data_IF_299809802781
#
_entry.id   IF_299809802781
#
_cell.length_a   1.000
_cell.length_b   1.000
_cell.length_c   1.000
_cell.angle_alpha   90.00
_cell.angle_beta   90.00
_cell.angle_gamma   90.00
#
_symmetry.space_group_name_H-M   'P 1'
#
loop_
_entity.id
_entity.type
_entity.pdbx_description
1 polymer ?
#
# COMPACT_ATOMS: atom_id res chain seq x y z
N UNK A 1 15.85 -84.16 6.71
CA UNK A 1 15.63 -82.87 5.73
C UNK A 1 14.66 -81.93 6.84
N UNK A 2 15.19 -80.66 6.61
CA UNK A 2 14.70 -79.86 8.00
C UNK A 2 13.86 -79.24 7.66
N UNK A 3 12.31 -78.96 8.65
CA UNK A 3 11.46 -78.29 8.27
C UNK A 3 11.62 -76.96 8.53
N UNK A 4 10.70 -76.52 7.70
CA UNK A 4 10.97 -74.84 7.93
C UNK A 4 10.22 -74.45 8.90
N UNK A 5 10.61 -73.38 9.85
CA UNK A 5 10.23 -73.35 11.11
C UNK A 5 9.49 -71.75 11.19
N UNK A 6 9.18 -71.16 10.16
CA UNK A 6 8.98 -69.99 9.82
C UNK A 6 7.91 -69.81 9.00
N UNK A 7 6.34 -69.50 9.86
CA UNK A 7 5.20 -69.44 8.73
C UNK A 7 5.08 -68.10 8.11
N UNK A 8 5.06 -68.00 6.65
CA UNK A 8 4.89 -67.01 6.26
C UNK A 8 3.53 -66.03 6.63
N UNK A 9 3.30 -64.88 6.65
CA UNK A 9 2.56 -63.63 7.34
C UNK A 9 1.73 -63.47 5.77
N UNK A 10 -0.08 -63.46 5.96
CA UNK A 10 -1.06 -63.13 5.01
C UNK A 10 -0.58 -61.79 4.55
N UNK A 11 -0.86 -61.00 3.54
CA UNK A 11 -1.26 -59.94 3.08
C UNK A 11 -0.02 -59.03 3.23
N UNK A 12 1.27 -59.39 3.18
CA UNK A 12 2.79 -58.81 3.17
C UNK A 12 2.33 -58.02 1.48
N UNK A 13 2.48 -56.71 1.66
CA UNK A 13 2.52 -55.99 0.62
C UNK A 13 3.82 -55.01 0.55
N UNK A 14 4.19 -54.37 -0.87
CA UNK A 14 5.74 -54.28 -1.09
C UNK A 14 5.59 -52.41 -0.32
N UNK A 15 7.07 -52.41 0.93
CA UNK A 15 6.71 -51.60 1.43
C UNK A 15 6.77 -50.17 0.26
N UNK A 16 5.57 -49.21 0.69
CA UNK A 16 6.11 -48.15 -0.17
C UNK A 16 6.02 -46.91 0.61
N UNK A 17 6.19 -45.63 0.15
CA UNK A 17 6.62 -44.63 1.36
C UNK A 17 5.93 -44.17 1.26
N UNK A 18 5.34 -43.89 2.58
CA UNK A 18 3.89 -43.11 3.26
C UNK A 18 3.31 -42.34 2.89
N UNK A 19 2.33 -41.08 2.35
CA UNK A 19 1.62 -40.22 2.61
C UNK A 19 2.34 -39.28 3.71
N UNK A 20 2.49 -39.66 4.64
CA UNK A 20 2.47 -38.92 6.10
C UNK A 20 4.37 -38.84 6.55
N UNK A 21 4.87 -39.60 5.59
CA UNK A 21 6.54 -39.38 6.15
C UNK A 21 6.90 -38.04 6.24
N UNK A 22 7.87 -38.25 7.60
CA UNK A 22 8.50 -36.92 7.77
C UNK A 22 9.36 -36.33 6.84
N UNK A 23 9.92 -37.14 5.84
CA UNK A 23 10.97 -37.07 4.80
C UNK A 23 10.07 -35.92 3.60
N UNK A 24 8.83 -36.53 3.40
CA UNK A 24 8.27 -35.47 2.48
C UNK A 24 7.89 -34.52 3.14
N UNK A 25 7.28 -34.54 4.36
CA UNK A 25 7.26 -32.97 5.04
C UNK A 25 8.08 -32.12 5.22
N UNK A 26 9.86 -32.43 5.30
CA UNK A 26 10.39 -31.46 5.25
C UNK A 26 10.75 -31.27 3.71
N UNK A 27 9.75 -31.29 2.75
CA UNK A 27 9.75 -30.85 1.53
C UNK A 27 8.53 -29.98 1.22
N UNK A 28 7.59 -30.47 1.94
CA UNK A 28 6.07 -29.74 2.05
C UNK A 28 6.13 -28.85 3.17
N UNK A 29 7.08 -28.69 4.08
CA UNK A 29 7.37 -28.04 4.93
C UNK A 29 8.10 -26.53 4.35
N UNK A 30 9.06 -27.18 3.89
CA UNK A 30 10.05 -25.62 2.92
C UNK A 30 8.83 -25.23 2.07
N UNK A 31 8.26 -25.89 1.04
CA UNK A 31 7.13 -25.24 0.58
C UNK A 31 6.24 -25.31 0.63
N UNK A 32 5.67 -25.43 2.18
CA UNK A 32 4.58 -24.55 3.08
C UNK A 32 4.94 -23.63 3.73
N UNK A 33 6.40 -23.10 4.13
CA UNK A 33 7.26 -22.18 4.91
C UNK A 33 7.07 -20.97 4.00
N UNK A 34 7.74 -21.79 2.84
CA UNK A 34 7.70 -20.71 1.19
C UNK A 34 6.43 -20.01 1.38
N UNK A 35 5.26 -21.06 1.36
CA UNK A 35 3.90 -20.71 1.02
C UNK A 35 3.27 -19.60 1.84
N UNK A 36 3.90 -19.82 3.50
CA UNK A 36 3.61 -19.52 5.14
C UNK A 36 3.44 -17.91 4.65
N UNK A 37 5.21 -17.69 4.36
CA UNK A 37 6.44 -16.24 4.28
C UNK A 37 5.18 -15.34 3.17
N UNK A 38 5.22 -16.39 1.99
CA UNK A 38 4.06 -15.83 1.21
C UNK A 38 2.43 -15.71 1.13
N UNK A 39 1.91 -16.44 2.30
CA UNK A 39 0.66 -16.17 2.76
C UNK A 39 0.86 -15.55 4.19
N UNK A 40 1.69 -14.66 4.48
CA UNK A 40 1.55 -14.08 5.82
C UNK A 40 -0.43 -13.04 5.86
N UNK A 41 -1.17 -13.94 5.73
CA UNK A 41 -2.53 -13.70 5.59
C UNK A 41 -3.20 -14.86 5.54
N UNK A 42 -2.98 -15.69 6.16
CA UNK A 42 -3.79 -17.05 5.57
C UNK A 42 -5.47 -16.48 6.87
N UNK A 43 -6.10 -15.82 5.82
CA UNK A 43 -7.78 -15.21 6.77
C UNK A 43 -8.12 -16.72 6.17
N UNK A 44 -9.17 -17.14 7.08
CA UNK A 44 -10.35 -17.90 7.29
C UNK A 44 -10.99 -17.44 6.18
N UNK A 45 -12.13 -18.08 5.80
CA UNK A 45 -13.26 -17.60 4.92
C UNK A 45 -14.15 -16.59 5.59
N UNK A 46 -13.86 -16.26 6.90
CA UNK A 46 -14.58 -15.64 7.99
C UNK A 46 -13.49 -14.61 8.41
N UNK A 47 -12.07 -13.99 7.75
CA UNK A 47 -11.43 -13.24 7.70
C UNK A 47 -10.09 -13.36 9.20
N UNK A 48 -10.51 -14.24 9.13
CA UNK A 48 -9.68 -14.47 10.79
C UNK A 48 -7.67 -14.89 10.65
N UNK A 49 -7.37 -14.53 11.50
CA UNK A 49 -5.56 -14.97 10.86
C UNK A 49 -5.56 -15.95 12.10
N UNK A 50 -4.86 -17.40 11.69
CA UNK A 50 -4.21 -18.03 12.85
C UNK A 50 -2.96 -17.70 13.06
N UNK A 51 -2.21 -17.37 14.52
CA UNK A 51 -1.12 -17.73 15.14
C UNK A 51 -0.49 -18.90 13.93
N UNK A 52 1.30 -18.99 14.59
CA UNK A 52 1.33 -20.07 14.37
C UNK A 52 1.24 -21.22 15.39
N UNK A 53 0.77 -20.44 16.69
CA UNK A 53 -0.07 -21.48 18.07
C UNK A 53 -0.93 -21.81 17.73
N UNK A 54 -1.16 -21.88 16.63
CA UNK A 54 -2.82 -21.99 16.31
C UNK A 54 -4.15 -21.41 17.46
N UNK A 55 -3.79 -19.94 17.74
CA UNK A 55 -4.65 -19.21 18.64
C UNK A 55 -5.51 -18.02 17.07
N UNK A 56 -6.59 -18.55 17.62
CA UNK A 56 -7.30 -17.77 15.92
C UNK A 56 -7.30 -15.45 16.64
N UNK A 57 -6.70 -15.23 16.16
CA UNK A 57 -6.86 -13.51 16.36
C UNK A 57 -7.57 -12.98 15.18
N UNK A 58 -8.64 -12.20 15.87
CA UNK A 58 -9.34 -11.53 14.95
C UNK A 58 -8.84 -9.97 14.89
N UNK A 59 -8.38 -9.73 14.16
CA UNK A 59 -7.90 -8.07 13.75
C UNK A 59 -8.82 -7.44 13.48
N UNK A 60 -9.86 -6.57 14.39
CA UNK A 60 -10.76 -5.94 13.69
C UNK A 60 -10.13 -4.48 13.89
N UNK A 61 -10.12 -3.70 12.57
CA UNK A 61 -9.29 -2.57 12.54
C UNK A 61 -10.62 -1.39 13.20
N UNK A 62 -10.53 -0.79 14.08
CA UNK A 62 -10.89 0.16 14.81
C UNK A 62 -10.84 1.35 13.81
N UNK A 63 -12.26 2.32 13.79
CA UNK A 63 -11.99 3.62 12.91
C UNK A 63 -11.08 4.55 13.79
N UNK A 64 -10.50 5.59 12.91
CA UNK A 64 -9.81 6.38 13.41
C UNK A 64 -10.72 7.07 14.07
N UNK A 65 -10.14 7.68 15.44
CA UNK A 65 -10.78 8.86 16.03
C UNK A 65 -11.11 10.23 15.55
N UNK A 66 -10.30 10.88 14.49
CA UNK A 66 -10.00 11.82 14.03
C UNK A 66 -11.38 11.85 12.85
N UNK A 67 -12.28 10.79 12.81
CA UNK A 67 -13.48 10.59 12.02
C UNK A 67 -14.61 11.18 12.34
N UNK A 68 -15.06 11.80 12.07
CA UNK A 68 -16.60 11.94 12.45
C UNK A 68 -17.57 11.75 11.07
N UNK A 69 -17.77 9.90 11.34
CA UNK A 69 -18.64 9.24 10.20
C UNK A 69 -17.91 9.56 8.90
N UNK A 70 -17.88 9.97 7.81
CA UNK A 70 -16.82 10.59 6.76
C UNK A 70 -15.74 11.48 6.83
N UNK A 71 -16.54 12.53 7.46
CA UNK A 71 -15.52 13.74 7.41
C UNK A 71 -14.23 13.44 8.71
N UNK A 72 -13.56 14.05 8.22
CA UNK A 72 -12.08 14.10 8.93
C UNK A 72 -11.70 15.55 9.12
N UNK A 73 -11.96 15.43 10.82
CA UNK A 73 -11.48 16.69 11.64
C UNK A 73 -10.22 17.51 12.03
N UNK A 74 -9.53 16.06 11.80
CA UNK A 74 -7.80 16.60 11.60
C UNK A 74 -7.19 17.39 10.56
N UNK A 75 -8.09 17.27 9.08
CA UNK A 75 -7.44 17.78 8.20
C UNK A 75 -7.40 19.48 8.28
N UNK A 76 -6.24 19.97 8.96
CA UNK A 76 -6.43 21.44 9.24
C UNK A 76 -5.09 22.03 8.66
N UNK A 77 -5.11 23.48 8.34
CA UNK A 77 -3.61 23.98 7.55
C UNK A 77 -2.40 24.01 8.72
N UNK A 78 -1.64 23.86 8.17
CA UNK A 78 -0.77 23.05 6.88
C UNK A 78 -1.16 22.29 6.54
N UNK A 79 -1.73 22.17 5.46
CA UNK A 79 -1.98 20.74 4.52
C UNK A 79 -0.54 20.13 3.91
N UNK A 80 -0.63 18.91 4.52
CA UNK A 80 0.26 17.94 4.09
C UNK A 80 0.04 17.07 2.92
N UNK A 81 0.05 17.28 1.88
CA UNK A 81 0.06 16.55 0.52
C UNK A 81 0.83 15.43 -0.08
N UNK A 82 0.29 14.36 -0.02
CA UNK A 82 1.33 12.68 -0.70
C UNK A 82 1.23 13.50 -2.11
N UNK A 83 2.67 13.58 -3.30
CA UNK A 83 2.67 13.74 -4.31
C UNK A 83 3.24 12.94 -4.98
N UNK A 84 2.42 12.32 -6.32
CA UNK A 84 2.69 11.01 -6.89
C UNK A 84 3.26 11.25 -8.55
N UNK A 85 3.88 10.24 -9.26
CA UNK A 85 4.83 10.91 -10.18
C UNK A 85 4.27 11.24 -11.32
N UNK A 86 3.08 10.79 -11.38
CA UNK A 86 2.00 10.87 -13.14
C UNK A 86 1.76 12.73 -12.10
N UNK A 87 1.48 13.16 -11.39
CA UNK A 87 0.99 14.26 -10.93
C UNK A 87 2.13 15.29 -11.33
N UNK A 88 3.40 14.97 -10.74
CA UNK A 88 4.59 16.04 -11.53
C UNK A 88 4.45 16.29 -12.62
N UNK A 89 4.52 15.25 -13.05
CA UNK A 89 5.00 15.12 -14.68
C UNK A 89 3.52 15.83 -15.95
N UNK A 90 2.58 15.87 -14.96
CA UNK A 90 1.03 16.62 -15.74
C UNK A 90 1.27 17.97 -15.21
N UNK A 91 1.59 18.27 -14.05
CA UNK A 91 2.44 19.51 -13.45
C UNK A 91 3.25 20.29 -14.52
N UNK A 92 4.00 19.77 -14.62
CA UNK A 92 5.44 20.26 -15.33
C UNK A 92 4.76 20.53 -16.98
N UNK A 93 3.92 19.62 -17.76
CA UNK A 93 3.63 19.62 -18.53
C UNK A 93 2.06 20.62 -19.07
N UNK A 94 1.57 21.18 -18.04
CA UNK A 94 0.90 21.88 -18.08
C UNK A 94 1.08 23.25 -17.26
N UNK A 95 2.74 23.55 -17.41
CA UNK A 95 3.68 24.65 -16.53
C UNK A 95 2.89 25.49 -15.46
N UNK A 96 2.59 24.41 -14.44
CA UNK A 96 2.44 25.13 -12.68
C UNK A 96 3.14 24.78 -11.87
N UNK A 97 3.43 25.80 -11.16
CA UNK A 97 4.45 25.54 -10.08
C UNK A 97 3.49 25.00 -9.09
N UNK A 98 4.23 23.53 -8.52
CA UNK A 98 3.65 22.73 -7.56
C UNK A 98 2.75 23.54 -6.35
N UNK A 99 4.33 23.97 -5.52
CA UNK A 99 3.79 24.66 -4.81
C UNK A 99 2.77 25.72 -4.28
N UNK A 100 2.70 26.68 -5.46
CA UNK A 100 1.89 27.74 -6.00
C UNK A 100 0.11 27.45 -6.17
N UNK A 101 0.26 26.14 -6.45
CA UNK A 101 -1.02 25.50 -7.50
C UNK A 101 -1.54 25.33 -6.48
N UNK A 102 -0.50 24.44 -5.81
CA UNK A 102 -1.74 24.07 -4.32
C UNK A 102 -2.08 24.68 -3.01
N UNK A 103 -1.48 25.91 -3.25
CA UNK A 103 -1.82 26.82 -1.95
C UNK A 103 -2.96 27.88 -2.96
N UNK A 104 -3.04 28.10 -4.01
CA UNK A 104 -3.83 28.85 -5.17
C UNK A 104 -5.08 27.80 -4.61
N UNK A 105 -5.56 26.35 -4.76
CA UNK A 105 -6.16 25.40 -5.07
C UNK A 105 -7.30 25.49 -3.54
N UNK A 106 -6.28 25.18 -2.48
CA UNK A 106 -6.75 24.92 -1.24
C UNK A 106 -6.64 26.38 0.06
N UNK A 107 -6.36 27.17 -0.47
CA UNK A 107 -6.42 28.70 0.24
C UNK A 107 -5.85 28.46 1.52
N UNK A 108 -4.66 28.12 1.69
CA UNK A 108 -4.15 27.45 3.05
C UNK A 108 -2.67 27.30 2.36
N UNK A 109 -1.69 27.31 3.30
CA UNK A 109 -0.69 26.55 3.36
C UNK A 109 -0.04 25.37 3.23
N UNK A 110 0.29 24.94 1.80
CA UNK A 110 0.22 23.30 1.81
C UNK A 110 1.77 23.23 1.82
N UNK A 111 2.16 21.49 2.54
CA UNK A 111 3.40 21.03 2.22
C UNK A 111 3.32 19.98 1.48
N UNK A 112 3.83 20.03 0.26
CA UNK A 112 3.94 18.99 -0.52
C UNK A 112 4.79 17.88 0.30
N UNK A 113 4.35 16.41 0.45
CA UNK A 113 5.26 15.35 1.11
C UNK A 113 5.20 14.25 -0.13
N UNK A 114 6.60 14.25 -0.23
CA UNK A 114 7.22 13.21 -1.20
C UNK A 114 7.61 11.92 -0.68
N UNK A 115 7.32 10.92 -1.17
CA UNK A 115 7.81 8.99 -1.15
C UNK A 115 8.77 8.60 -1.41
N UNK A 116 10.06 8.10 -0.69
CA UNK A 116 11.00 7.56 -1.50
C UNK A 116 11.00 6.53 -2.67
N UNK A 117 9.91 6.18 -2.54
CA UNK A 117 9.73 5.12 -3.80
C UNK A 117 8.91 5.99 -4.71
N UNK A 118 8.71 6.97 -4.61
CA UNK A 118 7.89 8.08 -6.24
C UNK A 118 9.26 8.35 -6.24
N UNK A 119 10.07 9.04 -5.40
CA UNK A 119 11.54 9.32 -6.43
C UNK A 119 12.86 8.54 -7.31
N UNK A 120 12.33 7.05 -6.33
CA UNK A 120 13.06 6.14 -6.81
C UNK A 120 12.25 5.26 -8.45
N UNK A 121 10.42 6.01 -8.56
CA UNK A 121 9.84 5.63 -9.64
C UNK A 121 10.80 6.69 -10.59
N UNK A 122 10.51 7.70 -10.43
CA UNK A 122 11.30 9.04 -10.93
C UNK A 122 12.73 8.50 -11.86
N UNK A 123 13.47 7.94 -10.90
CA UNK A 123 14.71 7.64 -11.59
C UNK A 123 15.01 6.28 -12.25
N UNK A 124 13.94 5.33 -11.99
CA UNK A 124 13.48 4.44 -13.06
C UNK A 124 13.33 5.16 -14.49
N UNK A 125 12.49 5.85 -14.27
CA UNK A 125 12.03 6.57 -15.98
C UNK A 125 13.39 7.37 -16.38
N UNK A 126 14.34 7.36 -16.29
CA UNK A 126 15.25 7.74 -16.59
C UNK A 126 15.47 9.01 -17.35
N UNK A 127 16.53 9.56 -18.20
CA UNK A 127 17.22 11.02 -18.26
C UNK A 127 16.06 11.60 -18.73
N UNK A 128 15.05 11.15 -19.70
CA UNK A 128 13.94 12.25 -20.32
C UNK A 128 13.26 13.08 -19.03
N UNK A 129 13.25 12.65 -17.74
CA UNK A 129 12.21 13.14 -16.48
C UNK A 129 13.34 13.62 -15.64
N UNK A 130 14.25 14.21 -16.10
CA UNK A 130 15.56 14.97 -15.01
C UNK A 130 15.10 15.84 -14.90
N UNK A 131 13.78 16.85 -15.28
CA UNK A 131 13.24 17.83 -14.73
C UNK A 131 13.02 17.73 -13.69
N UNK A 132 11.70 16.65 -13.87
CA UNK A 132 10.58 16.39 -12.77
C UNK A 132 11.70 15.90 -11.76
N UNK A 133 13.01 15.05 -11.73
CA UNK A 133 13.41 14.43 -10.60
C UNK A 133 13.88 15.51 -9.90
N UNK A 134 14.29 16.78 -11.00
CA UNK A 134 14.83 18.05 -9.81
C UNK A 134 13.98 18.92 -8.80
N UNK A 135 12.70 18.72 -9.58
CA UNK A 135 11.55 19.69 -8.94
C UNK A 135 11.46 18.80 -7.50
N UNK A 136 11.43 17.15 -7.99
CA UNK A 136 11.12 16.20 -6.73
C UNK A 136 12.07 16.59 -5.28
N UNK A 137 13.52 16.77 -5.85
CA UNK A 137 14.48 16.96 -5.01
C UNK A 137 14.47 18.73 -4.39
N UNK A 138 13.29 19.57 -5.08
CA UNK A 138 13.73 20.63 -4.23
C UNK A 138 13.50 20.67 -2.63
N UNK A 139 13.70 21.48 -1.47
CA UNK A 139 14.18 21.55 -0.13
C UNK A 139 12.90 21.95 0.39
N UNK A 140 11.93 22.38 -0.74
CA UNK A 140 10.55 22.70 -0.21
C UNK A 140 9.50 21.60 -0.05
N UNK A 141 9.90 20.45 -0.78
CA UNK A 141 9.13 19.65 -0.37
C UNK A 141 9.93 18.22 0.77
N UNK A 142 8.82 18.04 1.96
CA UNK A 142 9.53 17.08 2.86
C UNK A 142 9.51 15.74 1.88
N UNK A 143 10.64 15.45 2.47
CA UNK A 143 10.87 13.91 2.06
C UNK A 143 10.24 12.84 3.39
N UNK A 144 9.66 11.60 2.85
CA UNK A 144 9.03 10.50 3.94
C UNK A 144 9.55 9.12 3.47
N UNK A 145 10.66 8.74 4.55
CA UNK A 145 10.71 7.24 4.20
C UNK A 145 10.09 6.73 4.52
N UNK A 146 10.05 5.50 3.15
CA UNK A 146 9.11 4.45 3.46
C UNK A 146 10.34 3.25 3.66
N UNK A 147 9.26 1.91 4.37
CA UNK A 147 9.87 0.73 4.95
C UNK A 147 9.37 -0.43 4.62
N UNK A 148 8.73 -0.70 2.88
CA UNK A 148 8.53 -1.53 2.45
C UNK A 148 9.76 -2.06 1.49
N UNK A 149 9.62 -3.24 1.15
CA UNK A 149 10.31 -4.42 0.04
C UNK A 149 9.64 -3.61 -1.38
N UNK A 150 10.36 -3.48 -2.38
CA UNK A 150 10.10 -2.82 -3.08
C UNK A 150 9.84 -1.14 -3.47
N UNK A 151 9.50 -0.94 -4.67
CA UNK A 151 9.55 0.69 -5.41
C UNK A 151 7.82 1.18 -5.82
N UNK A 152 6.74 0.49 -5.42
CA UNK A 152 5.63 0.78 -6.36
C UNK A 152 5.46 1.40 -5.68
N UNK A 153 4.35 2.65 -5.89
CA UNK A 153 4.22 4.16 -4.96
C UNK A 153 2.52 4.03 -4.40
N UNK A 154 1.98 3.15 -5.69
CA UNK A 154 0.18 3.23 -4.99
C UNK A 154 0.40 2.42 -4.03
N UNK A 155 0.67 1.08 -4.06
CA UNK A 155 0.64 1.00 -2.89
C UNK A 155 1.05 1.41 -1.42
N UNK A 156 2.66 1.94 -1.48
CA UNK A 156 3.07 2.77 -0.22
C UNK A 156 1.95 3.65 -0.03
N UNK A 157 1.60 4.54 -1.11
CA UNK A 157 0.78 5.70 -0.97
C UNK A 157 -0.65 5.42 -0.27
N UNK A 158 -1.29 4.40 -0.87
CA UNK A 158 -2.62 3.62 0.02
C UNK A 158 -2.25 3.41 1.56
N UNK A 159 -1.19 2.59 1.67
CA UNK A 159 -0.74 2.06 2.72
C UNK A 159 -1.13 2.65 3.77
N UNK A 160 -0.05 4.24 3.49
CA UNK A 160 0.39 5.10 4.80
C UNK A 160 -0.72 5.69 4.85
N UNK A 161 -2.09 6.24 3.94
CA UNK A 161 -2.91 7.05 3.65
C UNK A 161 -4.11 6.19 4.83
N UNK A 162 -4.06 4.92 4.99
CA UNK A 162 -4.81 3.93 5.38
C UNK A 162 -4.28 3.71 6.99
N UNK A 163 -3.17 3.60 7.07
CA UNK A 163 -2.57 4.16 8.57
C UNK A 163 -2.55 5.55 8.66
N UNK A 164 -2.67 6.73 8.07
CA UNK A 164 -2.32 7.91 8.49
C UNK A 164 -3.68 8.89 7.81
N UNK A 165 -4.97 9.16 8.33
CA UNK A 165 -5.78 9.79 7.67
C UNK A 165 -5.33 11.22 7.57
N UNK A 166 -3.75 11.95 7.74
CA UNK A 166 -3.63 13.59 7.83
C UNK A 166 -3.18 13.79 6.31
N UNK A 167 -3.37 13.19 5.61
CA UNK A 167 -2.96 13.66 4.29
C UNK A 167 -3.97 13.46 3.29
N UNK A 168 -3.69 14.55 1.87
CA UNK A 168 -4.19 15.02 0.49
C UNK A 168 -3.11 14.28 0.04
N UNK A 169 -3.95 13.79 -1.02
CA UNK A 169 -3.68 12.62 -2.17
C UNK A 169 -3.45 13.74 -3.89
N UNK A 170 -2.30 13.82 -3.96
CA UNK A 170 -2.53 14.65 -5.57
C UNK A 170 -1.76 13.39 -6.52
N UNK A 171 -2.90 12.99 -7.12
CA UNK A 171 -2.61 11.94 -8.13
C UNK A 171 -3.71 12.08 -9.24
N UNK A 172 -3.09 11.94 -10.46
CA UNK A 172 -4.01 12.29 -11.69
C UNK A 172 -4.36 10.23 -12.34
N UNK A 173 -3.42 9.43 -11.92
CA UNK A 173 -3.76 8.07 -12.10
C UNK A 173 -5.17 7.90 -11.73
N UNK A 174 -6.15 7.08 -13.14
CA UNK A 174 -7.40 6.63 -12.78
C UNK A 174 -7.63 5.87 -12.05
N UNK A 175 -6.58 4.81 -11.82
CA UNK A 175 -6.90 3.40 -10.67
C UNK A 175 -6.52 3.82 -9.35
N UNK A 176 -5.00 4.53 -9.24
CA UNK A 176 -4.99 5.23 -8.02
C UNK A 176 -6.23 5.85 -7.13
N UNK A 177 -6.75 6.70 -7.95
CA UNK A 177 -7.75 7.34 -7.39
C UNK A 177 -9.18 6.59 -7.22
N UNK A 178 -9.06 5.43 -7.92
CA UNK A 178 -10.31 4.33 -7.43
C UNK A 178 -10.18 3.98 -6.35
N UNK A 179 -8.88 3.68 -6.04
CA UNK A 179 -8.86 2.91 -4.83
C UNK A 179 -8.80 4.31 -3.77
N UNK A 180 -7.91 5.05 -3.80
CA UNK A 180 -8.67 6.40 -2.64
C UNK A 180 -9.89 6.99 -2.21
N UNK A 181 -10.31 6.81 -3.78
CA UNK A 181 -11.98 7.18 -3.41
C UNK A 181 -12.67 5.67 -2.24
N UNK A 182 -11.91 4.44 -2.06
CA UNK A 182 -12.71 3.91 -1.04
C UNK A 182 -12.46 3.70 -0.04
N UNK A 183 -11.34 4.54 0.73
CA UNK A 183 -11.13 4.94 1.66
C UNK A 183 -11.71 6.14 1.79
N UNK A 184 -12.81 6.67 3.44
CA UNK A 184 -13.00 7.82 3.58
C UNK A 184 -11.92 8.54 4.61
N UNK A 185 -12.61 9.56 4.27
CA UNK A 185 -12.07 11.00 4.74
C UNK A 185 -10.93 11.94 3.95
N UNK A 186 -10.06 11.23 3.19
CA UNK A 186 -9.07 11.44 2.34
C UNK A 186 -9.48 12.81 1.06
N UNK A 187 -8.87 13.94 1.32
CA UNK A 187 -9.42 14.64 -0.02
C UNK A 187 -8.20 14.03 -1.06
N UNK A 188 -9.02 14.40 -2.47
CA UNK A 188 -8.20 14.12 -3.38
C UNK A 188 -7.63 15.00 -4.26
N UNK A 189 -6.20 15.71 -4.46
CA UNK A 189 -6.24 16.42 -5.70
C UNK A 189 -5.62 15.65 -6.65
N UNK A 190 -6.26 16.60 -7.94
CA UNK A 190 -5.98 16.42 -9.64
C UNK A 190 -5.59 17.85 -10.16
N UNK A 191 -5.03 17.11 -11.83
CA UNK A 191 -5.06 18.58 -12.40
C UNK A 191 -5.97 18.44 -13.80
N UNK A 192 -7.04 19.88 -13.41
CA UNK A 192 -7.92 19.83 -14.68
C UNK A 192 -7.74 20.79 -15.77
N UNK A 193 -7.24 20.84 -17.11
CA UNK A 193 -6.57 22.02 -17.66
C UNK A 193 -6.00 22.45 -17.33
N UNK A 194 -5.47 23.76 -16.43
CA UNK A 194 -4.39 24.65 -16.41
C UNK A 194 -4.36 24.95 -14.52
N UNK A 195 -5.53 24.34 -13.63
CA UNK A 195 -5.55 24.71 -12.44
C UNK A 195 -5.75 23.03 -11.60
N UNK A 196 -5.26 23.65 -10.19
CA UNK A 196 -5.53 22.10 -9.30
C UNK A 196 -7.21 22.31 -9.20
N UNK A 197 -7.99 21.34 -9.03
CA UNK A 197 -8.88 20.63 -8.70
C UNK A 197 -8.95 19.67 -7.47
N UNK A 198 -9.21 19.86 -6.10
CA UNK A 198 -9.74 19.12 -4.86
C UNK A 198 -11.60 18.54 -5.04
N UNK A 199 -11.45 17.11 -4.64
CA UNK A 199 -12.61 16.65 -4.20
C UNK A 199 -12.59 15.83 -2.98
N UNK A 200 -13.47 15.87 -2.53
CA UNK A 200 -13.82 15.51 -1.11
C UNK A 200 -12.73 16.21 0.24
N UNK A 201 -13.05 17.56 0.01
CA UNK A 201 -11.94 18.63 0.86
C UNK A 201 -13.87 19.46 1.29
N UNK A 202 -14.53 19.28 2.66
CA UNK A 202 -16.09 19.67 3.56
C UNK A 202 -15.76 21.17 3.34
N UNK A 203 -14.95 21.87 4.15
CA UNK A 203 -14.44 23.32 3.90
C UNK A 203 -14.41 24.19 2.34
N UNK A 204 -14.19 23.28 1.64
CA UNK A 204 -14.40 23.97 -0.04
C UNK A 204 -15.78 24.18 -0.41
N UNK A 205 -16.88 23.90 0.44
CA UNK A 205 -18.40 24.10 0.00
C UNK A 205 -18.95 25.34 1.14
N UNK A 206 -18.15 25.62 2.03
CA UNK A 206 -18.66 26.75 3.11
C UNK A 206 -17.94 27.86 2.28
N UNK A 207 -18.72 28.73 1.04
CA UNK A 207 -18.58 29.90 0.97
C UNK A 207 -19.56 30.85 2.19
N UNK A 208 -18.78 31.22 3.00
CA UNK A 208 -19.30 32.47 3.75
C UNK A 208 -19.38 33.86 2.92
#
# INVERSE_FOLDING_TARGET
MGKKKQVRKFGEVKRMLNPKDDRLKANAAVASAAKKASASGKVNERGQQITPDGTVVRHISTPASSMFFEHNTQLGPPYRVLVDTNFINFALQNKIELVQGMMDCLYAKSIPCITTCVISELEKLGPKYRIALRVARDPRFERLECSHKGTYADDCIIERITSHKCYIVATCDRELRRRVRKVPGIPLMYIASRQFRIERLPDHGMAQ
#
